data_IF_471726688381
#
_entry.id   IF_471726688381
#
_cell.length_a   1.000
_cell.length_b   1.000
_cell.length_c   1.000
_cell.angle_alpha   90.00
_cell.angle_beta   90.00
_cell.angle_gamma   90.00
#
_symmetry.space_group_name_H-M   'P 1'
#
loop_
_entity.id
_entity.type
_entity.pdbx_description
1 polymer ?
#
# COMPACT_ATOMS: atom_id res chain seq x y z
N UNK A 1 -78.98 9.47 6.46
CA UNK A 1 -78.47 8.30 6.08
C UNK A 1 -76.81 7.99 5.14
N UNK A 2 -76.33 10.02 5.20
CA UNK A 2 -75.00 10.28 4.74
C UNK A 2 -74.27 10.48 6.00
N UNK A 3 -74.06 10.11 7.34
CA UNK A 3 -73.14 10.41 8.03
C UNK A 3 -72.40 9.03 8.00
N UNK A 4 -72.81 7.69 8.34
CA UNK A 4 -72.12 6.61 8.47
C UNK A 4 -70.92 6.30 6.98
N UNK A 5 -71.53 6.72 5.81
CA UNK A 5 -70.08 6.62 4.55
C UNK A 5 -69.38 7.29 5.11
N UNK A 6 -69.00 8.30 5.78
CA UNK A 6 -67.89 9.28 5.57
C UNK A 6 -67.06 9.26 6.38
N UNK A 7 -67.51 8.16 7.56
CA UNK A 7 -67.18 8.11 8.84
C UNK A 7 -65.84 6.76 7.98
N UNK A 8 -66.88 5.91 7.59
CA UNK A 8 -65.66 4.71 6.95
C UNK A 8 -64.68 5.19 5.55
N UNK A 9 -65.07 6.01 5.14
CA UNK A 9 -63.85 6.37 3.55
C UNK A 9 -62.79 6.95 4.65
N UNK A 10 -63.13 8.13 5.60
CA UNK A 10 -61.52 8.47 6.37
C UNK A 10 -60.90 7.36 7.57
N UNK A 11 -61.50 6.77 7.71
CA UNK A 11 -60.94 5.44 8.45
C UNK A 11 -59.63 4.52 7.80
N UNK A 12 -60.03 4.41 6.73
CA UNK A 12 -59.19 3.56 5.56
C UNK A 12 -57.91 4.38 5.17
N UNK A 13 -58.08 5.24 4.69
CA UNK A 13 -57.02 6.50 4.33
C UNK A 13 -55.86 6.46 5.14
N UNK A 14 -56.12 6.38 7.18
CA UNK A 14 -55.17 6.41 7.56
C UNK A 14 -54.82 5.45 8.15
N UNK A 15 -55.09 3.94 7.89
CA UNK A 15 -54.27 3.28 7.86
C UNK A 15 -53.23 2.54 6.54
N UNK A 16 -53.04 2.95 5.83
CA UNK A 16 -52.54 3.04 4.67
C UNK A 16 -51.34 3.79 4.55
N UNK A 17 -50.86 5.09 5.37
CA UNK A 17 -50.26 5.93 5.08
C UNK A 17 -48.87 6.07 6.20
N UNK A 18 -49.48 5.00 7.10
CA UNK A 18 -48.41 4.61 8.46
C UNK A 18 -47.46 3.17 8.04
N UNK A 19 -47.67 2.33 6.91
CA UNK A 19 -46.64 0.89 6.59
C UNK A 19 -45.85 1.62 5.53
N UNK A 20 -46.25 3.13 4.81
CA UNK A 20 -45.29 3.45 3.67
C UNK A 20 -44.31 3.99 4.05
N UNK A 21 -44.55 4.67 5.39
CA UNK A 21 -43.61 5.76 5.86
C UNK A 21 -42.15 4.98 6.90
N UNK A 22 -42.88 4.01 7.28
CA UNK A 22 -41.75 3.12 7.92
C UNK A 22 -40.90 1.91 7.25
N UNK A 23 -41.07 1.60 6.31
CA UNK A 23 -40.57 1.25 4.85
C UNK A 23 -39.83 1.72 4.58
N UNK A 24 -39.67 3.05 4.50
CA UNK A 24 -38.73 4.22 3.53
C UNK A 24 -37.21 4.43 5.06
N UNK A 25 -38.05 4.49 6.26
CA UNK A 25 -37.06 4.70 6.98
C UNK A 25 -35.88 3.78 7.31
N UNK A 26 -36.53 2.50 7.19
CA UNK A 26 -35.32 0.89 7.72
C UNK A 26 -34.27 0.25 5.93
N UNK A 27 -34.81 1.23 4.63
CA UNK A 27 -33.84 1.62 3.65
C UNK A 27 -32.76 2.45 3.90
N UNK A 28 -33.34 3.08 4.75
CA UNK A 28 -31.80 4.48 4.83
C UNK A 28 -30.67 3.58 5.94
N UNK A 29 -30.84 3.04 6.92
CA UNK A 29 -30.23 2.93 8.00
C UNK A 29 -29.29 1.44 7.60
N UNK A 30 -29.61 0.79 6.53
CA UNK A 30 -29.05 -0.47 5.79
C UNK A 30 -27.74 0.23 5.12
N UNK A 31 -27.27 1.31 4.64
CA UNK A 31 -26.61 2.04 3.54
C UNK A 31 -25.75 2.46 4.85
N UNK A 32 -25.99 2.77 6.27
CA UNK A 32 -24.45 3.17 7.44
C UNK A 32 -23.98 2.10 7.67
N UNK A 33 -23.49 1.35 6.95
CA UNK A 33 -22.65 -0.12 7.61
C UNK A 33 -21.73 0.62 7.75
N UNK A 34 -21.36 0.83 9.57
CA UNK A 34 -20.55 1.36 10.20
C UNK A 34 -19.58 -0.10 9.88
N UNK A 35 -18.46 0.38 8.96
CA UNK A 35 -17.30 -0.54 8.69
C UNK A 35 -16.62 0.06 10.16
N UNK A 36 -16.94 -0.60 11.00
CA UNK A 36 -15.25 -0.65 12.29
C UNK A 36 -14.55 -0.65 11.21
N UNK A 37 -14.00 0.39 11.94
CA UNK A 37 -12.37 0.95 11.72
C UNK A 37 -11.43 -0.64 11.97
N UNK A 38 -11.16 -1.04 10.97
CA UNK A 38 -9.89 -2.18 11.03
C UNK A 38 -8.90 -0.95 11.34
N UNK A 39 -8.75 -1.55 12.44
CA UNK A 39 -7.17 -1.23 13.32
C UNK A 39 -6.74 -1.95 12.40
N UNK A 40 -6.20 -0.97 11.13
CA UNK A 40 -4.57 -1.74 10.50
C UNK A 40 -3.31 -1.16 11.26
N UNK A 41 -3.23 -2.43 12.20
CA UNK A 41 -1.95 -2.78 12.51
C UNK A 41 -0.83 -2.06 11.69
N UNK A 42 0.14 -1.16 12.41
CA UNK A 42 1.36 -0.71 11.27
C UNK A 42 1.69 -1.77 11.12
N UNK A 43 1.50 -1.94 9.58
CA UNK A 43 2.68 -3.45 8.97
C UNK A 43 3.58 -3.14 9.65
N UNK A 44 4.98 -4.00 9.97
CA UNK A 44 6.57 -3.57 9.96
C UNK A 44 7.14 -4.96 9.29
N UNK A 45 8.11 -4.61 8.17
CA UNK A 45 8.71 -5.24 8.12
C UNK A 45 10.19 -5.59 8.97
N UNK A 46 9.93 -7.42 9.22
CA UNK A 46 11.03 -7.91 9.86
C UNK A 46 12.02 -7.79 9.54
N UNK A 47 13.44 -7.79 10.32
CA UNK A 47 15.04 -8.08 9.31
C UNK A 47 14.97 -9.02 8.71
N UNK A 48 14.18 -10.61 8.47
CA UNK A 48 14.16 -11.09 7.37
C UNK A 48 13.64 -10.85 6.13
N UNK A 49 12.32 -9.99 6.61
CA UNK A 49 11.41 -9.58 5.29
C UNK A 49 12.54 -9.02 4.50
N UNK A 50 13.23 -7.62 5.66
CA UNK A 50 14.30 -6.73 4.30
C UNK A 50 14.95 -7.44 4.37
N UNK A 51 15.58 -8.14 4.30
CA UNK A 51 17.15 -9.02 3.79
C UNK A 51 16.79 -9.36 2.33
N UNK A 52 15.19 -10.25 2.49
CA UNK A 52 14.81 -10.77 1.18
C UNK A 52 14.78 -9.61 0.50
N UNK A 53 13.89 -8.52 0.37
CA UNK A 53 13.81 -7.63 -0.69
C UNK A 53 15.36 -6.76 -0.76
N UNK A 54 15.96 -6.68 -0.02
CA UNK A 54 17.14 -6.59 -0.08
C UNK A 54 18.31 -7.05 -1.24
N UNK A 55 17.89 -8.23 -1.18
CA UNK A 55 17.97 -9.14 -2.18
C UNK A 55 17.66 -9.49 -3.85
N UNK A 56 16.39 -9.17 -3.45
CA UNK A 56 15.59 -8.47 -4.30
C UNK A 56 16.00 -7.83 -5.78
N UNK A 57 16.31 -6.12 -4.20
CA UNK A 57 17.03 -5.07 -5.22
C UNK A 57 18.41 -5.31 -5.93
N UNK A 58 19.12 -5.89 -4.70
CA UNK A 58 20.26 -6.47 -5.56
C UNK A 58 20.57 -7.34 -6.66
N UNK A 59 19.84 -8.12 -6.69
CA UNK A 59 19.40 -8.94 -8.18
C UNK A 59 19.36 -7.88 -9.53
N UNK A 60 18.26 -7.11 -9.36
CA UNK A 60 18.15 -6.44 -10.33
C UNK A 60 19.16 -5.31 -11.07
N UNK A 61 19.81 -4.62 -9.63
CA UNK A 61 20.62 -4.06 -9.89
C UNK A 61 21.89 -4.79 -10.66
N UNK A 62 22.12 -5.84 -10.10
CA UNK A 62 23.87 -6.49 -10.76
C UNK A 62 23.02 -7.12 -11.93
N UNK A 63 22.26 -7.73 -12.29
CA UNK A 63 21.46 -7.78 -13.60
C UNK A 63 22.04 -6.65 -14.97
N UNK A 64 21.51 -5.48 -14.40
CA UNK A 64 21.59 -4.21 -15.07
C UNK A 64 22.94 -3.88 -15.23
N UNK A 65 23.85 -4.28 -14.23
CA UNK A 65 25.27 -3.91 -14.21
C UNK A 65 26.18 -4.32 -15.15
N UNK A 66 26.51 -3.16 -15.74
CA UNK A 66 27.99 -3.19 -16.75
C UNK A 66 28.81 -4.81 -16.49
N UNK A 67 28.53 -5.71 -17.83
CA UNK A 67 29.81 -6.88 -18.07
C UNK A 67 30.06 -6.84 -19.07
N UNK A 68 31.16 -6.21 -18.97
CA UNK A 68 32.52 -6.01 -20.30
C UNK A 68 32.66 -7.74 -21.31
N UNK A 69 32.16 -7.38 -22.17
CA UNK A 69 32.27 -8.29 -23.61
C UNK A 69 33.53 -8.77 -23.49
N UNK A 70 35.18 -8.40 -23.01
CA UNK A 70 36.10 -8.72 -22.94
C UNK A 70 36.13 -9.55 -21.34
N UNK A 71 35.18 -9.90 -20.59
CA UNK A 71 35.10 -10.98 -19.79
C UNK A 71 35.25 -12.16 -20.36
N UNK A 72 36.17 -13.33 -20.26
CA UNK A 72 36.08 -14.56 -20.55
C UNK A 72 34.66 -15.32 -19.44
N UNK A 73 34.72 -15.12 -18.49
CA UNK A 73 33.76 -15.79 -18.26
C UNK A 73 32.48 -14.96 -18.27
N UNK A 74 31.14 -16.42 -18.44
CA UNK A 74 29.78 -15.87 -18.31
C UNK A 74 29.73 -14.51 -17.03
N UNK A 75 28.87 -13.52 -16.97
CA UNK A 75 28.65 -13.02 -15.75
C UNK A 75 28.33 -14.02 -14.52
N UNK A 76 28.46 -13.56 -12.89
CA UNK A 76 28.66 -14.68 -12.44
C UNK A 76 27.23 -14.45 -11.44
N UNK A 77 26.53 -14.97 -10.91
CA UNK A 77 25.11 -14.87 -10.24
C UNK A 77 25.62 -13.83 -8.87
N UNK A 78 24.30 -13.37 -8.65
CA UNK A 78 24.08 -12.35 -7.08
C UNK A 78 24.64 -12.89 -6.51
N UNK A 79 25.03 -14.45 -5.73
CA UNK A 79 25.10 -15.31 -4.40
C UNK A 79 26.84 -15.00 -5.14
N UNK A 80 27.07 -15.15 -5.83
CA UNK A 80 28.51 -15.97 -6.44
C UNK A 80 29.26 -14.35 -5.89
N UNK A 81 29.07 -13.22 -6.48
CA UNK A 81 29.40 -12.46 -5.66
C UNK A 81 29.17 -10.97 -4.44
N UNK A 82 27.99 -11.52 -3.76
CA UNK A 82 27.77 -10.84 -2.66
C UNK A 82 27.38 -12.61 -1.61
N UNK A 83 28.03 -12.46 -0.57
CA UNK A 83 27.35 -13.24 0.69
C UNK A 83 26.07 -12.80 1.04
N UNK A 84 25.46 -13.80 1.94
CA UNK A 84 24.20 -13.56 2.33
C UNK A 84 24.56 -12.68 3.92
N UNK A 85 25.59 -12.69 4.43
CA UNK A 85 26.29 -11.73 5.54
C UNK A 85 26.47 -10.16 4.70
N UNK A 86 26.99 -10.33 3.92
CA UNK A 86 26.33 -9.06 3.17
C UNK A 86 25.65 -8.41 3.50
N UNK A 87 24.66 -8.70 2.64
CA UNK A 87 23.22 -8.28 2.22
C UNK A 87 22.69 -7.62 3.76
N UNK A 88 22.59 -8.94 4.91
CA UNK A 88 22.34 -8.47 6.40
C UNK A 88 22.79 -7.68 6.46
N UNK A 89 24.29 -7.14 6.54
CA UNK A 89 25.03 -5.93 6.68
C UNK A 89 24.65 -4.53 6.21
N UNK A 90 24.05 -4.95 4.67
CA UNK A 90 23.16 -4.05 3.86
C UNK A 90 22.56 -3.41 4.66
N UNK A 91 21.63 -4.09 5.11
CA UNK A 91 20.27 -3.74 5.99
C UNK A 91 20.40 -3.14 7.03
N UNK A 92 21.20 -4.14 8.26
CA UNK A 92 22.02 -2.70 9.38
C UNK A 92 22.09 -1.48 9.44
N UNK A 93 23.00 -1.72 8.24
CA UNK A 93 23.67 -0.51 7.67
C UNK A 93 22.58 0.95 7.61
N UNK A 94 21.51 0.27 6.62
CA UNK A 94 20.98 1.54 6.04
C UNK A 94 19.80 2.35 7.11
N UNK A 95 19.28 0.80 8.10
CA UNK A 95 18.53 1.38 9.15
C UNK A 95 19.13 1.84 10.13
N UNK A 96 20.22 1.87 10.87
CA UNK A 96 21.39 2.58 11.14
C UNK A 96 21.03 3.92 11.06
N UNK A 97 21.42 4.07 9.29
CA UNK A 97 21.33 5.33 9.10
C UNK A 97 19.86 6.36 8.92
N UNK A 98 19.18 5.18 8.99
CA UNK A 98 17.39 5.80 8.86
C UNK A 98 17.51 6.08 10.41
N UNK A 99 17.64 5.81 11.34
CA UNK A 99 17.60 6.39 12.67
C UNK A 99 18.38 7.56 12.98
N UNK A 100 19.21 7.46 12.24
CA UNK A 100 20.44 8.46 12.63
C UNK A 100 19.99 9.96 11.73
N UNK A 101 19.13 9.99 10.70
CA UNK A 101 18.73 10.81 9.28
C UNK A 101 17.17 11.42 10.84
N UNK A 102 16.84 10.78 11.23
CA UNK A 102 15.29 10.96 11.78
C UNK A 102 16.20 11.84 13.53
N UNK A 103 17.13 11.35 13.94
CA UNK A 103 17.58 11.97 15.09
C UNK A 103 18.48 13.53 14.78
N UNK A 104 19.03 13.15 13.73
CA UNK A 104 19.62 14.97 12.77
C UNK A 104 18.58 16.02 12.49
N UNK A 105 17.49 15.52 12.07
CA UNK A 105 16.88 16.09 11.40
C UNK A 105 15.35 16.47 12.30
N UNK A 106 15.46 15.93 13.21
CA UNK A 106 14.23 15.64 14.27
C UNK A 106 12.83 15.82 13.59
N UNK A 107 12.42 15.78 12.58
CA UNK A 107 11.25 15.68 11.46
C UNK A 107 11.52 13.85 10.91
N UNK A 108 10.92 13.07 11.10
CA UNK A 108 10.60 11.80 10.35
C UNK A 108 10.27 12.47 9.09
N UNK A 109 11.05 11.45 8.20
CA UNK A 109 10.88 10.99 6.68
C UNK A 109 8.67 11.05 6.32
N UNK A 110 8.29 12.11 5.67
CA UNK A 110 6.52 12.05 5.78
C UNK A 110 6.36 11.20 4.34
N UNK A 111 5.59 10.30 4.66
CA UNK A 111 4.33 9.78 3.65
C UNK A 111 4.48 10.54 2.42
N UNK A 112 4.11 11.94 2.12
CA UNK A 112 4.18 13.00 1.03
C UNK A 112 5.55 13.33 0.85
N UNK A 113 6.38 13.46 1.86
CA UNK A 113 7.89 12.97 1.03
C UNK A 113 8.28 11.81 0.09
N UNK A 114 8.27 10.96 0.71
CA UNK A 114 8.10 9.57 -0.12
C UNK A 114 7.70 9.33 -1.04
N UNK A 115 6.71 10.12 -1.30
CA UNK A 115 5.61 9.32 -2.66
C UNK A 115 5.72 10.77 -3.49
N UNK A 116 6.25 11.69 -3.22
CA UNK A 116 6.85 12.64 -3.95
C UNK A 116 8.31 12.16 -4.57
N UNK A 117 8.93 11.64 -3.81
CA UNK A 117 10.57 11.19 -4.14
C UNK A 117 9.97 9.96 -5.38
N UNK A 118 8.97 9.37 -4.94
CA UNK A 118 8.16 8.31 -6.16
C UNK A 118 7.91 8.64 -7.44
N UNK A 119 7.38 9.44 -7.69
CA UNK A 119 6.91 10.40 -8.73
C UNK A 119 7.92 10.99 -9.12
N UNK A 120 9.31 11.62 -8.45
CA UNK A 120 10.29 11.99 -8.87
C UNK A 120 10.95 10.91 -9.75
N UNK A 121 11.58 10.03 -9.59
CA UNK A 121 12.12 9.01 -10.03
C UNK A 121 11.17 8.09 -11.17
N UNK A 122 9.68 8.18 -11.01
CA UNK A 122 9.17 7.57 -12.47
C UNK A 122 8.81 8.92 -13.57
N UNK A 123 8.86 10.14 -13.04
CA UNK A 123 9.11 10.85 -14.07
C UNK A 123 10.11 11.32 -14.59
N UNK A 124 11.80 11.13 -14.14
CA UNK A 124 12.68 11.71 -14.58
C UNK A 124 13.71 10.79 -14.34
N UNK A 125 13.42 9.08 -14.32
CA UNK A 125 14.52 8.24 -14.08
C UNK A 125 15.17 7.93 -15.04
N UNK A 126 16.38 7.79 -15.95
CA UNK A 126 17.12 7.35 -16.92
C UNK A 126 16.92 6.04 -17.08
N UNK A 127 16.63 5.08 -16.32
CA UNK A 127 16.44 3.58 -16.74
C UNK A 127 15.07 3.42 -15.98
N UNK A 128 14.09 3.18 -16.82
CA UNK A 128 12.80 3.04 -16.59
C UNK A 128 12.47 1.87 -16.50
N UNK A 129 13.21 1.02 -17.43
CA UNK A 129 12.85 -0.46 -17.09
C UNK A 129 13.48 -1.21 -15.72
N UNK A 130 14.53 -0.70 -15.69
CA UNK A 130 15.07 -1.24 -13.86
C UNK A 130 13.99 -0.59 -12.58
N UNK A 131 13.90 0.43 -12.82
CA UNK A 131 12.63 1.02 -12.04
C UNK A 131 11.30 0.07 -12.00
N UNK A 132 10.91 -0.05 -13.25
CA UNK A 132 9.81 -0.99 -13.41
C UNK A 132 10.24 -2.44 -12.31
N UNK A 133 11.34 -3.09 -12.89
CA UNK A 133 11.31 -4.27 -12.33
C UNK A 133 11.91 -4.35 -10.84
N UNK A 134 12.31 -3.09 -10.22
CA UNK A 134 12.58 -2.86 -8.80
C UNK A 134 10.91 -3.13 -8.13
N UNK A 135 9.93 -2.38 -8.74
CA UNK A 135 8.67 -2.11 -7.90
C UNK A 135 8.39 -3.57 -8.58
N UNK A 136 8.03 -3.87 -9.20
CA UNK A 136 7.42 -5.73 -9.84
C UNK A 136 8.52 -6.34 -8.60
N UNK A 137 9.74 -6.70 -8.28
CA UNK A 137 10.04 -7.97 -7.41
C UNK A 137 10.07 -6.94 -5.89
N UNK A 138 9.59 -6.13 -5.63
CA UNK A 138 9.06 -5.73 -4.42
C UNK A 138 7.22 -5.96 -4.43
N UNK A 139 7.08 -6.75 -5.52
CA UNK A 139 5.23 -7.01 -5.52
C UNK A 139 4.40 -6.14 -5.86
N UNK A 140 4.97 -4.80 -6.40
CA UNK A 140 4.11 -3.60 -6.42
C UNK A 140 3.53 -2.94 -5.58
N UNK A 141 3.79 -3.67 -4.12
CA UNK A 141 3.30 -2.87 -2.45
C UNK A 141 3.59 -1.88 -2.36
N UNK A 142 3.14 -0.76 -2.03
CA UNK A 142 3.41 0.43 -1.60
C UNK A 142 4.14 0.81 -0.47
N UNK A 143 3.47 0.12 0.86
CA UNK A 143 3.98 -0.45 2.09
C UNK A 143 5.27 -0.85 1.95
N UNK A 144 6.16 -1.90 0.98
CA UNK A 144 7.12 -2.49 0.58
C UNK A 144 8.34 -1.09 -0.19
N UNK A 145 7.63 -0.45 -0.99
CA UNK A 145 8.20 0.42 -1.98
C UNK A 145 8.37 1.75 -0.98
N UNK A 146 7.36 2.44 -0.05
CA UNK A 146 7.51 3.64 0.21
C UNK A 146 6.60 3.69 2.01
#
# INVERSE_FOLDING_TARGET
MKKQTEVAIKAHIIRGASYLLLLLVGTVMAFFGAEAPTKVLPRTLSFAERVSYQRAIEDIYWRHRIWPKENPNPKPSLGAVMSQAQLEKKVEDYLLNSEAVEDYYKEPLSAEQLQAEMERMAQHTRQPEALRELFEALGNDPFVIA
#
